data_IF_546765277418
#
_entry.id   IF_546765277418
#
_cell.length_a   1.000
_cell.length_b   1.000
_cell.length_c   1.000
_cell.angle_alpha   90.00
_cell.angle_beta   90.00
_cell.angle_gamma   90.00
#
_symmetry.space_group_name_H-M   'P 1'
#
loop_
_entity.id
_entity.type
_entity.pdbx_description
1 polymer ?
#
# COMPACT_ATOMS: atom_id res chain seq x y z
N UNK A 1 -1.64 11.18 -33.75
CA UNK A 1 -1.84 10.12 -33.39
C UNK A 1 -2.73 10.18 -31.98
N UNK A 2 -3.73 9.88 -32.52
CA UNK A 2 -5.05 9.85 -31.13
C UNK A 2 -4.23 9.46 -29.93
N UNK A 3 -3.09 9.93 -28.71
CA UNK A 3 -2.86 8.58 -27.76
C UNK A 3 -4.43 8.21 -27.41
N UNK A 4 -4.70 6.92 -27.13
CA UNK A 4 -5.28 6.02 -26.76
C UNK A 4 -5.19 6.42 -25.00
N UNK A 5 -6.42 7.21 -24.97
CA UNK A 5 -6.48 7.57 -23.48
C UNK A 5 -6.15 6.40 -22.46
N UNK A 6 -5.01 6.56 -21.51
CA UNK A 6 -4.87 5.63 -20.38
C UNK A 6 -6.26 5.49 -19.71
N UNK A 7 -6.73 4.11 -20.51
CA UNK A 7 -8.14 3.49 -19.54
C UNK A 7 -8.00 2.83 -18.77
N UNK A 8 -7.35 2.15 -18.20
CA UNK A 8 -7.40 0.59 -17.08
C UNK A 8 -8.39 0.37 -16.15
N UNK A 9 -8.71 -0.96 -15.74
CA UNK A 9 -9.51 -0.66 -14.32
C UNK A 9 -9.03 -0.85 -13.25
N UNK A 10 -9.04 -0.09 -12.55
CA UNK A 10 -8.19 0.31 -11.02
C UNK A 10 -8.94 -0.40 -10.00
N UNK A 11 -8.66 -1.03 -9.46
CA UNK A 11 -8.69 -1.55 -7.63
C UNK A 11 -8.14 -0.74 -6.64
N UNK A 12 -9.05 -0.34 -5.97
CA UNK A 12 -8.58 0.28 -4.59
C UNK A 12 -8.62 -0.38 -3.36
N UNK A 13 -7.62 -1.02 -3.11
CA UNK A 13 -7.59 -2.04 -1.24
C UNK A 13 -7.51 -0.95 -0.35
N UNK A 14 -8.36 -1.22 0.62
CA UNK A 14 -8.63 -0.77 2.04
C UNK A 14 -9.04 -1.37 3.25
N UNK A 15 -7.21 -1.76 3.78
CA UNK A 15 -7.13 -2.35 4.63
C UNK A 15 -8.06 -1.78 5.73
N UNK A 16 -8.72 -2.74 7.10
CA UNK A 16 -9.48 -1.70 7.96
C UNK A 16 -9.31 -2.79 9.36
N UNK A 17 -8.85 -2.30 10.46
CA UNK A 17 -8.72 -3.46 11.51
C UNK A 17 -9.32 -1.92 12.86
N UNK A 18 -11.00 -2.16 13.69
CA UNK A 18 -11.90 -1.96 14.37
C UNK A 18 -11.93 -0.54 13.71
N UNK A 19 -12.41 0.02 13.05
CA UNK A 19 -12.49 1.25 12.31
C UNK A 19 -13.69 2.34 12.09
N UNK A 20 -14.79 1.33 13.09
CA UNK A 20 -16.18 1.13 13.02
C UNK A 20 -16.31 2.86 12.89
N UNK A 21 -15.27 3.94 13.52
CA UNK A 21 -15.46 5.81 13.83
C UNK A 21 -15.53 6.25 12.90
N UNK A 22 -14.89 5.79 11.39
CA UNK A 22 -14.37 6.48 10.51
C UNK A 22 -15.19 5.93 9.04
N UNK A 23 -15.35 3.89 8.69
CA UNK A 23 -14.97 4.08 8.02
C UNK A 23 -16.09 4.16 6.85
N UNK A 24 -17.59 4.29 7.68
CA UNK A 24 -18.29 4.70 6.78
C UNK A 24 -18.16 6.39 5.90
N UNK A 25 -17.40 6.95 6.53
CA UNK A 25 -17.45 8.71 5.86
C UNK A 25 -15.93 8.01 4.75
N UNK A 26 -15.50 7.12 5.20
CA UNK A 26 -14.15 6.79 4.52
C UNK A 26 -15.07 6.02 2.98
N UNK A 27 -15.93 5.04 3.42
CA UNK A 27 -16.23 4.36 1.97
C UNK A 27 -17.22 5.86 1.39
N UNK A 28 -17.91 6.02 1.87
CA UNK A 28 -18.44 7.22 1.12
C UNK A 28 -17.67 8.01 0.33
N UNK A 29 -16.91 8.76 0.95
CA UNK A 29 -15.72 9.75 0.41
C UNK A 29 -14.93 8.90 -0.93
N UNK A 30 -14.80 7.93 -0.56
CA UNK A 30 -13.54 6.91 -1.55
C UNK A 30 -14.87 7.09 -2.89
N UNK A 31 -15.70 5.96 -2.77
CA UNK A 31 -16.89 5.89 -3.91
C UNK A 31 -17.35 7.14 -4.24
N UNK A 32 -17.50 8.42 -3.96
CA UNK A 32 -18.07 9.66 -4.53
C UNK A 32 -16.54 9.75 -5.36
N UNK A 33 -15.32 10.12 -5.24
CA UNK A 33 -14.29 10.25 -5.79
C UNK A 33 -14.06 9.59 -6.98
N UNK A 34 -14.05 7.94 -6.77
CA UNK A 34 -13.95 6.68 -7.84
C UNK A 34 -14.31 6.99 -8.69
N UNK A 35 -15.84 6.96 -8.65
CA UNK A 35 -17.28 7.17 -9.70
C UNK A 35 -17.20 8.53 -10.18
N UNK A 36 -16.46 9.79 -9.78
CA UNK A 36 -16.18 11.00 -10.51
C UNK A 36 -14.90 10.78 -11.59
N UNK A 37 -14.05 10.10 -11.11
CA UNK A 37 -12.29 10.02 -11.41
C UNK A 37 -12.51 8.76 -12.27
N UNK A 38 -12.74 7.62 -12.26
CA UNK A 38 -12.40 6.32 -13.12
C UNK A 38 -13.61 5.55 -13.83
N UNK A 39 -13.55 5.60 -14.88
CA UNK A 39 -14.69 5.02 -15.86
C UNK A 39 -15.01 3.43 -15.39
N UNK A 40 -13.72 2.86 -14.50
CA UNK A 40 -13.61 1.15 -14.47
C UNK A 40 -13.12 1.53 -13.72
N UNK A 41 -13.89 1.08 -11.93
CA UNK A 41 -12.51 0.88 -10.85
C UNK A 41 -13.98 -0.03 -9.75
N UNK A 42 -13.24 -0.39 -8.68
CA UNK A 42 -13.52 -1.40 -7.71
C UNK A 42 -12.72 -0.66 -6.50
N UNK A 43 -13.53 -0.66 -5.32
CA UNK A 43 -13.23 -0.27 -4.10
C UNK A 43 -13.12 -1.89 -2.90
N UNK A 44 -11.90 -2.47 -2.59
CA UNK A 44 -12.20 -3.37 -2.00
C UNK A 44 -11.63 -3.40 -0.58
N UNK A 45 -12.61 -3.32 0.49
CA UNK A 45 -12.06 -3.23 2.28
C UNK A 45 -12.09 -4.34 2.58
N UNK A 46 -10.40 -4.66 3.00
CA UNK A 46 -10.54 -6.07 3.92
C UNK A 46 -10.34 -5.49 5.33
N UNK A 47 -11.28 -6.63 5.78
CA UNK A 47 -11.21 -6.63 7.31
C UNK A 47 -10.28 -7.30 8.33
N UNK A 48 -9.17 -7.57 8.94
CA UNK A 48 -8.47 -7.91 9.28
C UNK A 48 -9.25 -8.69 10.67
N UNK A 49 -10.18 -9.09 10.57
CA UNK A 49 -10.83 -9.35 12.00
C UNK A 49 -11.34 -8.24 12.62
N UNK A 50 -12.09 -7.54 12.56
CA UNK A 50 -12.72 -7.01 13.40
C UNK A 50 -13.86 -7.20 14.41
N UNK A 51 -13.96 -6.34 15.79
CA UNK A 51 -14.67 -6.76 16.46
C UNK A 51 -15.57 -5.45 16.77
N UNK A 52 -15.61 -4.40 15.62
CA UNK A 52 -16.61 -3.74 16.03
C UNK A 52 -17.66 -3.21 14.70
N UNK A 53 -17.51 -4.12 14.31
CA UNK A 53 -18.87 -4.08 13.21
C UNK A 53 -18.34 -2.86 11.48
N UNK A 54 -17.10 -2.56 11.52
CA UNK A 54 -17.16 -2.10 10.36
C UNK A 54 -17.12 -2.02 9.29
N UNK A 55 -16.84 -3.70 8.75
CA UNK A 55 -17.58 -4.68 8.07
C UNK A 55 -18.75 -4.44 7.70
N UNK A 56 -19.76 -4.72 8.57
CA UNK A 56 -21.20 -4.30 8.39
C UNK A 56 -21.81 -2.97 7.60
N UNK A 57 -21.23 -2.27 8.23
CA UNK A 57 -21.47 -1.31 8.10
C UNK A 57 -21.01 -0.90 6.58
N UNK A 58 -19.98 -0.89 5.94
CA UNK A 58 -19.19 -0.95 4.66
C UNK A 58 -20.61 -1.71 3.81
N UNK A 59 -21.07 -2.49 3.98
CA UNK A 59 -21.49 -3.58 3.26
C UNK A 59 -23.01 -3.24 3.40
N UNK A 60 -23.69 -2.69 4.41
CA UNK A 60 -25.10 -2.20 4.74
C UNK A 60 -25.34 -0.97 3.96
N UNK A 61 -23.76 -0.13 3.40
CA UNK A 61 -23.98 1.36 2.44
C UNK A 61 -24.66 0.47 1.34
N UNK A 62 -24.54 -0.88 1.04
CA UNK A 62 -24.73 -1.38 -0.68
C UNK A 62 -24.45 -0.07 -2.04
N UNK A 63 -23.12 0.12 -1.48
CA UNK A 63 -22.54 1.53 -2.50
C UNK A 63 -22.43 0.25 -4.02
N UNK A 64 -22.44 1.16 -5.01
CA UNK A 64 -21.62 0.25 -6.02
C UNK A 64 -20.23 0.01 -6.50
N UNK A 65 -19.94 -1.06 -6.96
CA UNK A 65 -18.64 -1.06 -6.96
C UNK A 65 -17.79 -1.29 -5.90
N UNK A 66 -18.43 -1.34 -4.63
CA UNK A 66 -17.41 -1.46 -2.75
C UNK A 66 -17.82 -3.14 -2.56
N UNK A 67 -17.03 -3.61 -2.44
CA UNK A 67 -17.05 -4.61 -1.57
C UNK A 67 -16.17 -4.82 -0.26
N UNK A 68 -16.84 -6.33 0.25
CA UNK A 68 -15.29 -6.05 1.44
C UNK A 68 -15.59 -7.62 1.74
N UNK A 69 -14.21 -7.73 1.67
CA UNK A 69 -13.06 -8.97 1.56
C UNK A 69 -12.91 -9.17 3.40
N UNK A 70 -12.48 -10.26 3.82
CA UNK A 70 -11.47 -10.60 5.09
C UNK A 70 -11.79 -12.02 5.51
N UNK A 71 -11.75 -11.83 7.10
CA UNK A 71 -11.50 -13.29 7.95
C UNK A 71 -11.82 -13.03 9.61
N UNK A 72 -12.07 -13.81 10.27
CA UNK A 72 -12.84 -13.80 11.36
C UNK A 72 -11.89 -13.29 12.69
N UNK A 73 -10.48 -13.40 12.52
CA UNK A 73 -9.72 -13.19 13.47
C UNK A 73 -8.28 -11.94 12.87
N UNK A 74 -7.96 -11.36 13.84
CA UNK A 74 -7.07 -10.25 13.21
C UNK A 74 -5.23 -11.17 13.01
N UNK A 75 -5.11 -10.85 12.15
CA UNK A 75 -3.72 -11.64 11.71
C UNK A 75 -2.37 -10.44 11.40
N UNK A 76 -3.14 -9.02 10.95
CA UNK A 76 -2.55 -8.03 10.93
C UNK A 76 -2.55 -7.12 9.13
N UNK A 77 -2.04 -6.04 9.41
CA UNK A 77 -2.08 -4.80 8.30
C UNK A 77 -1.53 -6.05 6.96
N UNK A 78 -0.35 -6.47 6.94
CA UNK A 78 0.02 -7.10 5.45
C UNK A 78 -0.65 -8.16 5.04
N UNK A 79 -1.37 -8.85 6.00
CA UNK A 79 -2.72 -10.17 5.57
C UNK A 79 -3.39 -9.50 4.97
N UNK A 80 -4.69 -8.47 5.74
CA UNK A 80 -5.44 -7.15 5.03
C UNK A 80 -5.13 -7.10 3.94
N UNK A 81 -3.95 -6.59 3.96
CA UNK A 81 -3.71 -6.03 2.47
C UNK A 81 -3.26 -6.84 1.04
N UNK A 82 -2.55 -8.04 1.59
CA UNK A 82 -2.21 -9.18 0.56
C UNK A 82 -3.81 -10.03 0.39
N UNK A 83 -4.80 -9.98 1.06
CA UNK A 83 -6.48 -10.39 1.04
C UNK A 83 -6.67 -9.60 -0.13
N UNK A 84 -7.23 -8.24 0.48
CA UNK A 84 -7.44 -7.62 -0.83
C UNK A 84 -6.76 -7.37 -2.11
N UNK A 85 -5.42 -7.36 -2.17
CA UNK A 85 -5.03 -6.85 -3.45
C UNK A 85 -4.99 -8.34 -4.35
N UNK A 86 -4.80 -9.84 -3.55
CA UNK A 86 -5.10 -10.93 -4.71
C UNK A 86 -6.46 -11.08 -4.75
N UNK A 87 -7.47 -10.54 -4.18
CA UNK A 87 -8.94 -9.94 -4.27
C UNK A 87 -9.35 -9.52 -6.04
N UNK A 88 -8.52 -8.14 -5.65
CA UNK A 88 -8.91 -7.55 -7.21
C UNK A 88 -8.47 -8.22 -8.42
N UNK A 89 -9.45 -7.52 -9.42
CA UNK A 89 -10.07 -7.26 -10.55
C UNK A 89 -8.94 -6.31 -11.72
N UNK A 90 -8.90 -5.43 -10.93
CA UNK A 90 -8.32 -4.31 -11.45
C UNK A 90 -7.10 -4.62 -12.41
N UNK A 91 -6.74 -3.97 -13.99
CA UNK A 91 -5.39 -4.15 -14.27
C UNK A 91 -4.12 -2.76 -13.19
N UNK A 92 -4.97 -2.01 -12.54
CA UNK A 92 -3.81 -1.32 -11.83
C UNK A 92 -4.88 -1.75 -10.09
N UNK A 93 -3.67 -1.65 -9.41
CA UNK A 93 -4.20 -2.49 -7.85
C UNK A 93 -3.16 -1.79 -6.79
N UNK A 94 -3.85 -0.82 -6.23
CA UNK A 94 -3.46 -0.10 -5.43
C UNK A 94 -4.28 -0.13 -3.66
N UNK A 95 -3.00 0.22 -3.07
CA UNK A 95 -3.89 0.15 -1.69
C UNK A 95 -3.28 1.55 -0.82
N UNK A 96 -4.15 1.66 -0.33
CA UNK A 96 -4.23 2.87 0.82
C UNK A 96 -4.87 2.59 2.13
N UNK A 97 -4.52 3.73 3.10
CA UNK A 97 -4.94 3.56 4.24
C UNK A 97 -6.28 3.93 4.89
N UNK A 98 -7.29 3.54 5.67
CA UNK A 98 -8.77 3.74 5.50
C UNK A 98 -8.94 5.56 6.25
N UNK A 99 -7.89 5.60 6.53
CA UNK A 99 -7.55 7.75 7.24
C UNK A 99 -7.71 8.11 6.32
N UNK A 100 -7.56 8.09 5.27
CA UNK A 100 -7.19 8.73 4.29
C UNK A 100 -6.03 9.78 4.11
N UNK A 101 -4.92 9.37 4.48
CA UNK A 101 -3.51 10.41 5.10
C UNK A 101 -3.22 10.79 4.47
N UNK A 102 -3.23 10.65 2.79
CA UNK A 102 -2.86 11.06 1.66
C UNK A 102 -3.54 12.11 1.06
N UNK A 103 -5.26 11.72 1.16
CA UNK A 103 -6.40 12.40 0.51
C UNK A 103 -6.74 11.33 -0.75
N UNK A 104 -7.73 11.78 -1.29
CA UNK A 104 -8.04 11.28 -2.23
C UNK A 104 -7.34 11.42 -4.06
N UNK A 105 -7.05 12.35 -3.85
CA UNK A 105 -5.96 12.68 -4.67
C UNK A 105 -4.82 12.14 -5.25
N UNK A 106 -4.52 11.85 -4.23
CA UNK A 106 -3.21 10.49 -4.64
C UNK A 106 -3.48 9.61 -5.17
N UNK A 107 -4.69 8.66 -5.35
CA UNK A 107 -5.03 7.97 -6.01
C UNK A 107 -5.20 7.95 -7.62
N UNK A 108 -5.35 9.34 -8.15
CA UNK A 108 -5.42 9.56 -9.45
C UNK A 108 -4.02 9.71 -10.05
N UNK A 109 -3.22 10.53 -8.92
CA UNK A 109 -1.97 11.02 -8.88
C UNK A 109 -0.83 9.45 -9.28
N UNK A 110 -1.27 8.47 -8.49
CA UNK A 110 -0.49 7.15 -8.61
C UNK A 110 -0.90 6.50 -9.91
N UNK A 111 -2.06 6.48 -10.14
CA UNK A 111 -2.37 5.68 -11.19
C UNK A 111 -2.42 6.41 -12.84
N UNK A 112 -1.67 7.98 -12.60
CA UNK A 112 -1.16 8.84 -14.03
C UNK A 112 0.50 8.34 -14.05
N UNK A 113 0.66 7.72 -13.02
CA UNK A 113 2.49 7.14 -12.94
C UNK A 113 2.51 6.19 -13.85
N UNK A 114 1.55 5.02 -13.97
CA UNK A 114 1.42 4.17 -15.04
C UNK A 114 1.50 4.75 -16.57
N UNK A 115 0.26 5.25 -16.84
CA UNK A 115 0.12 6.14 -18.00
C UNK A 115 1.44 6.69 -18.47
N UNK A 116 2.48 7.24 -17.77
CA UNK A 116 3.52 8.55 -17.59
C UNK A 116 4.57 7.37 -17.93
N UNK A 117 4.84 6.42 -17.41
CA UNK A 117 5.75 5.26 -17.33
C UNK A 117 5.46 3.76 -17.82
N UNK A 118 4.91 3.78 -18.89
CA UNK A 118 4.41 2.42 -19.26
C UNK A 118 5.07 0.68 -18.96
N UNK A 119 6.32 1.22 -19.01
CA UNK A 119 7.04 0.34 -18.38
C UNK A 119 7.05 -0.14 -16.60
N UNK A 120 6.43 0.62 -16.00
CA UNK A 120 6.07 0.69 -14.11
C UNK A 120 5.70 -0.41 -13.85
N UNK A 121 5.71 -1.13 -13.11
CA UNK A 121 5.61 -2.45 -12.42
C UNK A 121 4.74 -2.28 -11.00
N UNK A 122 5.30 -1.05 -10.28
CA UNK A 122 4.97 -0.67 -8.86
C UNK A 122 5.32 0.77 -8.84
N UNK A 123 4.16 1.37 -8.42
CA UNK A 123 4.52 2.17 -7.71
C UNK A 123 4.48 2.64 -6.27
N UNK A 124 5.33 3.53 -5.63
CA UNK A 124 5.00 4.00 -4.38
C UNK A 124 5.31 5.73 -4.46
N UNK A 125 4.64 5.99 -2.92
CA UNK A 125 4.39 6.95 -2.77
C UNK A 125 5.43 7.67 -1.88
N UNK A 126 6.51 8.80 -2.00
CA UNK A 126 7.50 9.02 -1.04
C UNK A 126 7.43 10.64 -0.73
N UNK A 127 7.09 10.35 0.79
CA UNK A 127 7.25 11.84 1.73
C UNK A 127 8.31 12.53 1.26
N UNK A 128 9.77 11.14 1.23
CA UNK A 128 10.75 11.90 0.44
C UNK A 128 11.11 12.96 -0.20
N UNK A 129 10.09 12.94 -0.99
CA UNK A 129 10.01 13.66 -2.74
C UNK A 129 9.40 14.75 -2.55
N UNK A 130 8.40 14.98 -1.59
CA UNK A 130 7.51 15.82 -1.47
C UNK A 130 8.09 17.10 -0.54
N UNK A 131 7.92 18.77 -0.77
CA UNK A 131 8.74 19.39 -0.12
C UNK A 131 8.34 19.62 1.27
N UNK A 132 6.93 19.06 1.47
CA UNK A 132 5.86 19.12 2.62
C UNK A 132 5.61 17.66 3.43
N UNK A 133 6.51 16.87 2.60
CA UNK A 133 5.51 15.40 3.14
C UNK A 133 5.94 14.66 4.34
N UNK A 134 6.30 15.81 5.22
CA UNK A 134 6.82 15.49 6.65
C UNK A 134 6.40 16.44 7.77
N UNK A 135 5.04 17.52 6.86
CA UNK A 135 4.13 18.62 7.54
C UNK A 135 3.86 18.08 8.57
N UNK A 136 4.30 18.97 9.97
CA UNK A 136 4.02 19.09 11.37
C UNK A 136 4.95 17.59 12.34
N UNK A 137 5.89 17.25 11.34
CA UNK A 137 7.20 16.24 11.96
C UNK A 137 8.24 17.20 12.72
N UNK A 138 9.11 16.84 13.95
CA UNK A 138 9.98 17.37 14.44
C UNK A 138 11.03 16.96 13.91
N UNK A 139 12.05 18.17 13.50
CA UNK A 139 13.43 18.06 12.63
C UNK A 139 13.91 16.36 13.29
N UNK A 140 14.33 15.87 14.50
CA UNK A 140 14.69 14.73 14.91
C UNK A 140 14.30 13.69 14.64
N UNK A 141 12.62 13.73 14.41
CA UNK A 141 11.85 12.39 13.58
C UNK A 141 11.98 12.60 11.68
N UNK A 142 12.34 13.51 11.67
CA UNK A 142 12.47 13.70 10.15
C UNK A 142 14.20 13.11 9.86
N UNK A 143 14.51 13.39 10.76
CA UNK A 143 16.07 13.13 10.84
C UNK A 143 16.68 11.50 10.73
N UNK A 144 15.53 11.03 12.17
CA UNK A 144 15.93 9.64 12.36
C UNK A 144 15.03 9.15 11.20
N UNK A 145 13.90 8.93 10.47
CA UNK A 145 13.30 8.63 9.71
C UNK A 145 14.39 8.24 7.93
N UNK A 146 14.95 9.87 7.90
CA UNK A 146 16.12 9.31 6.82
C UNK A 146 17.24 8.34 6.98
N UNK A 147 17.38 8.48 8.23
CA UNK A 147 19.04 7.36 8.46
C UNK A 147 18.07 6.02 8.70
N UNK A 148 17.19 6.01 8.90
CA UNK A 148 15.94 4.88 9.03
C UNK A 148 16.04 4.02 7.84
N UNK A 149 15.30 4.51 6.48
CA UNK A 149 15.32 4.26 5.13
C UNK A 149 16.83 3.82 4.70
N UNK A 150 17.35 4.98 4.57
CA UNK A 150 18.66 4.31 4.13
C UNK A 150 19.48 3.28 4.72
N UNK A 151 19.05 3.02 5.73
CA UNK A 151 20.21 1.20 6.65
C UNK A 151 18.57 0.58 5.80
N UNK A 152 17.70 0.17 5.33
CA UNK A 152 16.94 -0.46 5.15
C UNK A 152 17.08 -0.60 3.39
N UNK A 153 17.61 0.32 2.81
CA UNK A 153 18.12 0.37 1.45
C UNK A 153 19.46 -0.38 1.29
N UNK A 154 20.15 -0.44 2.52
CA UNK A 154 21.50 -1.16 2.28
C UNK A 154 21.27 -2.79 2.72
N UNK A 155 20.44 -2.35 3.78
CA UNK A 155 20.49 -4.00 4.10
C UNK A 155 19.16 -4.52 3.10
N UNK A 156 18.63 -4.16 2.44
CA UNK A 156 17.79 -5.06 1.48
C UNK A 156 18.36 -4.87 0.28
N UNK A 157 19.23 -3.91 -0.14
CA UNK A 157 19.75 -3.78 -1.52
C UNK A 157 18.92 -3.16 -2.92
N UNK A 158 17.76 -2.18 -2.62
CA UNK A 158 16.97 -1.46 -2.96
C UNK A 158 17.46 0.43 -3.00
N UNK A 159 17.43 0.81 -3.81
CA UNK A 159 17.20 2.23 -3.96
C UNK A 159 16.05 3.05 -3.92
N UNK A 160 15.22 3.30 -2.35
CA UNK A 160 14.20 4.03 -3.02
C UNK A 160 14.21 5.29 -1.87
N UNK A 161 13.81 6.04 -1.93
CA UNK A 161 13.34 7.26 -0.86
C UNK A 161 12.24 7.11 0.24
N UNK A 162 11.57 6.53 0.04
CA UNK A 162 10.63 6.13 1.46
C UNK A 162 9.62 4.55 0.60
N UNK A 163 10.16 3.69 1.56
CA UNK A 163 9.65 2.60 1.55
C UNK A 163 8.21 2.36 2.45
N UNK A 164 8.05 2.80 3.23
CA UNK A 164 6.79 2.70 4.18
C UNK A 164 5.40 3.85 4.42
N UNK A 165 5.30 4.16 3.48
CA UNK A 165 4.67 5.04 2.51
C UNK A 165 3.05 4.25 2.62
N UNK A 166 1.88 4.47 3.13
CA UNK A 166 0.94 3.37 3.07
C UNK A 166 0.02 3.54 1.90
N UNK A 167 0.67 3.88 0.74
CA UNK A 167 0.25 4.18 -0.63
C UNK A 167 1.10 3.41 -1.78
N UNK A 168 0.46 2.58 -2.22
CA UNK A 168 1.50 1.79 -3.58
C UNK A 168 0.21 1.29 -4.28
N UNK A 169 0.93 1.06 -5.29
CA UNK A 169 -0.05 0.57 -7.03
C UNK A 169 1.33 -0.54 -7.43
N UNK A 170 0.36 -1.50 -7.94
CA UNK A 170 1.17 -2.25 -8.79
C UNK A 170 0.07 -2.87 -10.02
N UNK A 171 0.87 -3.30 -11.32
CA UNK A 171 0.12 -3.86 -12.34
C UNK A 171 -0.36 -5.39 -11.05
N UNK A 172 -1.55 -5.67 -12.00
CA UNK A 172 -2.13 -6.82 -12.01
C UNK A 172 -1.15 -8.06 -11.67
N UNK A 173 -0.21 -8.34 -12.83
CA UNK A 173 0.84 -9.27 -13.55
C UNK A 173 1.84 -9.47 -11.91
N UNK A 174 2.62 -7.87 -11.77
CA UNK A 174 2.95 -8.04 -10.24
C UNK A 174 2.24 -8.40 -8.98
N UNK A 175 1.46 -8.19 -9.01
CA UNK A 175 0.38 -8.55 -7.70
C UNK A 175 0.39 -10.65 -7.71
N UNK A 176 -0.04 -10.75 -8.52
CA UNK A 176 -0.14 -12.03 -8.95
C UNK A 176 1.48 -13.00 -8.75
N UNK A 177 2.60 -12.16 -9.23
CA UNK A 177 3.55 -12.57 -8.98
C UNK A 177 4.37 -12.48 -7.60
N UNK A 178 3.90 -11.55 -7.05
CA UNK A 178 4.54 -11.19 -5.58
C UNK A 178 3.90 -12.12 -4.41
N UNK A 179 2.76 -11.53 -4.29
CA UNK A 179 2.15 -11.57 -3.01
C UNK A 179 1.34 -12.90 -2.73
N UNK A 180 1.60 -14.16 -3.79
CA UNK A 180 1.34 -15.46 -2.89
C UNK A 180 2.62 -15.75 -2.85
N UNK A 181 3.56 -15.15 -2.97
CA UNK A 181 5.19 -15.77 -1.82
C UNK A 181 5.08 -15.05 -0.55
N UNK A 182 4.41 -13.86 -0.62
CA UNK A 182 4.52 -13.04 0.51
C UNK A 182 3.86 -13.57 1.86
N UNK A 183 4.85 -13.92 3.00
CA UNK A 183 4.03 -14.35 4.38
C UNK A 183 4.14 -13.36 5.57
N UNK A 184 4.52 -11.96 5.35
CA UNK A 184 4.76 -11.11 6.55
C UNK A 184 3.28 -10.69 6.74
N UNK A 185 2.61 -10.79 7.76
CA UNK A 185 1.31 -10.03 8.19
C UNK A 185 1.52 -9.11 8.73
N UNK A 186 2.58 -8.48 9.63
CA UNK A 186 2.40 -7.36 10.12
C UNK A 186 2.65 -5.85 9.19
N UNK A 187 3.21 -5.06 9.89
CA UNK A 187 3.62 -4.12 9.08
C UNK A 187 5.11 -3.97 8.22
N UNK A 188 5.88 -4.89 8.64
CA UNK A 188 6.89 -5.17 7.64
C UNK A 188 6.51 -5.83 6.14
N UNK A 189 5.52 -6.12 6.09
CA UNK A 189 4.89 -6.48 4.42
C UNK A 189 5.42 -5.52 3.31
N UNK A 190 5.49 -4.46 3.71
CA UNK A 190 5.73 -3.60 2.39
C UNK A 190 7.48 -3.50 2.16
N UNK A 191 8.17 -4.19 2.78
CA UNK A 191 9.35 -4.44 2.93
C UNK A 191 9.68 -5.89 1.96
N UNK A 192 8.60 -6.81 2.48
CA UNK A 192 8.76 -8.00 1.75
C UNK A 192 8.03 -8.12 0.30
N UNK A 193 7.50 -7.00 0.01
CA UNK A 193 6.73 -6.72 -1.39
C UNK A 193 7.51 -6.32 -1.94
N UNK A 194 8.52 -5.49 -1.89
CA UNK A 194 9.46 -4.25 -2.51
C UNK A 194 10.81 -5.74 -2.43
N UNK A 195 11.18 -6.28 -1.87
CA UNK A 195 12.27 -7.33 -1.53
C UNK A 195 12.09 -8.24 -2.43
N UNK A 196 10.87 -8.77 -3.17
CA UNK A 196 9.85 -9.43 -4.35
C UNK A 196 10.12 -8.70 -5.37
N UNK A 197 10.02 -7.56 -5.91
CA UNK A 197 9.73 -6.70 -6.72
C UNK A 197 11.13 -6.66 -7.15
N UNK A 198 11.87 -6.22 -6.48
CA UNK A 198 13.63 -6.10 -6.55
C UNK A 198 14.21 -7.09 -7.25
N UNK A 199 13.96 -8.44 -6.73
CA UNK A 199 14.37 -9.66 -6.80
C UNK A 199 14.21 -10.19 -8.58
N UNK A 200 12.69 -9.68 -8.44
CA UNK A 200 12.05 -10.16 -9.89
C UNK A 200 12.46 -9.02 -11.05
N UNK A 201 13.02 -7.94 -10.92
CA UNK A 201 13.57 -7.09 -11.63
C UNK A 201 12.55 -6.16 -12.00
N UNK A 202 11.57 -6.06 -11.44
CA UNK A 202 10.34 -4.78 -11.43
C UNK A 202 10.61 -3.77 -11.40
N UNK A 203 10.06 -3.19 -12.32
CA UNK A 203 10.30 -1.40 -12.56
C UNK A 203 9.33 -0.80 -11.34
N UNK A 204 10.22 -0.06 -10.34
CA UNK A 204 9.53 0.24 -9.16
C UNK A 204 10.00 2.07 -9.58
N UNK A 205 8.46 2.99 -9.40
CA UNK A 205 9.06 4.56 -9.74
C UNK A 205 8.10 4.61 -8.24
N UNK A 206 8.70 5.93 -7.75
CA UNK A 206 8.30 6.85 -6.43
C UNK A 206 7.90 8.30 -6.69
N UNK A 207 6.67 8.21 -6.61
CA UNK A 207 5.86 9.63 -6.80
C UNK A 207 5.42 10.45 -5.25
N UNK A 208 5.93 11.61 -5.46
CA UNK A 208 5.51 12.55 -4.77
C UNK A 208 4.73 12.88 -3.66
N UNK A 209 4.25 12.63 -2.40
CA UNK A 209 3.07 12.48 -1.76
C UNK A 209 3.37 13.54 -0.41
N UNK A 210 2.58 14.07 0.18
CA UNK A 210 1.65 14.60 1.00
C UNK A 210 0.74 14.26 2.06
N UNK A 211 1.14 14.19 3.50
CA UNK A 211 0.41 13.74 4.25
C UNK A 211 -0.34 14.89 4.88
N UNK A 212 -1.74 14.87 4.73
CA UNK A 212 -2.95 15.85 4.81
C UNK A 212 -4.07 15.43 6.25
N UNK A 213 -4.25 14.60 6.25
CA UNK A 213 -4.83 13.88 7.52
C UNK A 213 -4.08 13.29 8.64
N UNK A 214 -3.58 13.84 9.77
CA UNK A 214 -2.57 13.61 10.73
C UNK A 214 -3.62 12.90 11.76
N UNK A 215 -3.31 11.54 12.10
CA UNK A 215 -3.67 10.49 13.29
C UNK A 215 -2.53 10.29 13.84
N UNK A 216 -3.04 10.24 15.35
CA UNK A 216 -1.85 9.74 16.35
C UNK A 216 -1.51 8.08 15.52
N UNK A 217 0.13 8.37 15.27
CA UNK A 217 0.72 6.59 15.26
C UNK A 217 0.82 5.96 16.56
N UNK A 218 -0.07 4.91 16.08
CA UNK A 218 0.00 3.92 17.64
C UNK A 218 1.73 3.62 17.45
N UNK A 219 2.65 3.45 16.35
CA UNK A 219 4.08 2.82 15.90
C UNK A 219 4.96 3.55 17.18
N UNK A 220 5.62 2.55 18.20
CA UNK A 220 6.72 2.71 18.63
C UNK A 220 7.94 3.15 17.95
N UNK A 221 8.45 3.60 17.53
CA UNK A 221 9.62 4.21 16.23
C UNK A 221 11.23 3.22 16.98
N UNK A 222 11.55 3.41 18.45
CA UNK A 222 12.62 2.51 18.48
C UNK A 222 12.10 1.16 18.21
N UNK A 223 11.67 0.72 19.03
CA UNK A 223 11.28 -0.72 19.64
C UNK A 223 10.68 -1.86 18.17
N UNK A 224 10.14 -0.70 17.12
CA UNK A 224 9.68 -1.63 15.96
C UNK A 224 10.97 -1.19 14.83
N UNK A 225 11.82 -0.74 14.86
CA UNK A 225 12.82 -0.53 14.17
C UNK A 225 13.78 -1.58 14.46
N UNK A 226 14.20 -2.20 15.40
CA UNK A 226 15.26 -3.18 15.76
C UNK A 226 14.23 -4.57 15.37
N UNK A 227 12.86 -4.71 15.45
CA UNK A 227 12.50 -5.84 14.99
C UNK A 227 12.18 -6.21 13.45
N UNK A 228 11.92 -4.31 12.71
CA UNK A 228 11.87 -4.31 11.53
C UNK A 228 13.09 -4.98 10.86
N UNK A 229 13.89 -4.44 11.65
CA UNK A 229 15.48 -4.73 10.94
C UNK A 229 16.22 -6.19 10.83
N UNK A 230 15.58 -6.79 11.93
CA UNK A 230 15.72 -8.64 12.43
C UNK A 230 14.65 -8.70 10.98
N UNK A 231 13.69 -8.43 11.09
CA UNK A 231 12.54 -9.11 10.17
C UNK A 231 13.11 -9.15 8.70
N UNK A 232 13.36 -7.90 8.20
CA UNK A 232 13.72 -7.48 6.79
C UNK A 232 15.48 -8.29 6.34
N UNK A 233 16.18 -9.07 7.76
CA UNK A 233 16.80 -9.95 7.46
C UNK A 233 16.47 -11.54 7.29
N UNK A 234 15.22 -11.76 8.13
CA UNK A 234 15.03 -13.19 7.71
C UNK A 234 14.47 -12.76 6.20
N UNK A 235 13.84 -12.55 5.89
CA UNK A 235 12.85 -12.31 4.62
C UNK A 235 14.05 -12.12 3.42
N UNK A 236 14.98 -11.86 3.37
CA UNK A 236 16.28 -11.54 3.00
C UNK A 236 16.73 -13.07 2.58
N UNK A 237 17.13 -13.50 3.77
CA UNK A 237 17.45 -14.42 3.69
C UNK A 237 16.43 -16.10 3.25
N UNK A 238 15.23 -15.75 3.39
CA UNK A 238 14.22 -16.72 2.45
C UNK A 238 14.25 -16.30 1.31
N UNK A 239 13.83 -15.09 0.52
CA UNK A 239 13.54 -14.99 -0.66
C UNK A 239 15.13 -15.46 -1.63
N UNK A 240 15.96 -15.45 -0.86
CA UNK A 240 17.72 -15.64 -1.60
C UNK A 240 17.09 -17.21 -2.09
N UNK A 241 16.82 -18.21 -0.39
CA UNK A 241 16.91 -19.54 -0.75
C UNK A 241 15.85 -19.93 -2.25
N UNK A 242 14.49 -19.59 -1.78
CA UNK A 242 13.48 -19.75 -2.97
C UNK A 242 13.90 -19.92 -4.30
N UNK A 243 15.08 -18.71 -4.81
CA UNK A 243 15.79 -18.77 -5.97
C UNK A 243 16.24 -20.03 -6.75
N UNK A 244 16.88 -21.02 -5.46
CA UNK A 244 17.25 -22.23 -5.56
C UNK A 244 16.51 -23.25 -6.26
N UNK A 245 15.14 -22.75 -5.75
CA UNK A 245 13.89 -24.12 -6.20
C UNK A 245 13.27 -23.59 -7.13
N UNK A 246 13.69 -22.55 -8.15
CA UNK A 246 12.54 -22.04 -9.53
C UNK A 246 13.70 -22.44 -10.50
N UNK A 247 14.95 -22.90 -10.25
CA UNK A 247 15.76 -22.69 -11.58
C UNK A 247 15.79 -24.00 -12.05
#
# INVERSE_FOLDING_TARGET
MSSSAFNKKISLCIPMYNESSIIADTAKTLHEYMSATFESYEIIFSNDGSKDGCDKIVEDMNLPNVRVVGYPNNQGKGCAVRTALLAAEGDIVMFTDADLAYGCDVIKQVYDEFASNPAADMVIGSRNLHKDGYEGYTFIRKLASKIYIKVLCLVGGFKLSDSQCGCKAFTRETVWEIFPHCEVNGFAFDFEAILWATKLGKVIVETPVKIINHRESKVNVFKDTFKMLKDLRKMKKRIKKIEIEIK
#
